data_IF_232723743346
#
_entry.id   IF_232723743346
#
_cell.length_a   1.000
_cell.length_b   1.000
_cell.length_c   1.000
_cell.angle_alpha   90.00
_cell.angle_beta   90.00
_cell.angle_gamma   90.00
#
_symmetry.space_group_name_H-M   'P 1'
#
loop_
_entity.id
_entity.type
_entity.pdbx_description
1 polymer ?
#
# COMPACT_ATOMS: atom_id res chain seq x y z
N UNK A 1 53.88 -74.81 -71.90
CA UNK A 1 53.31 -74.06 -71.93
C UNK A 1 51.60 -74.84 -72.30
N UNK A 2 50.39 -74.75 -71.77
CA UNK A 2 49.66 -73.50 -71.38
C UNK A 2 49.40 -73.78 -70.03
N UNK A 3 49.11 -72.90 -69.02
CA UNK A 3 48.82 -72.99 -67.85
C UNK A 3 47.31 -72.64 -68.03
N UNK A 4 46.48 -72.93 -67.17
CA UNK A 4 44.56 -72.72 -67.19
C UNK A 4 43.72 -73.21 -66.48
N UNK A 5 44.82 -72.60 -64.82
CA UNK A 5 44.34 -72.70 -63.36
C UNK A 5 44.27 -71.81 -62.83
N UNK A 6 44.50 -70.57 -62.81
CA UNK A 6 44.48 -69.32 -62.08
C UNK A 6 43.11 -68.60 -61.89
N UNK A 7 41.95 -68.91 -63.06
CA UNK A 7 41.00 -67.90 -63.10
C UNK A 7 40.21 -68.20 -61.76
N UNK A 8 39.99 -69.01 -61.07
CA UNK A 8 38.81 -69.08 -60.08
C UNK A 8 39.56 -68.62 -59.11
N UNK A 9 40.51 -68.89 -58.56
CA UNK A 9 41.28 -67.89 -57.77
C UNK A 9 41.38 -66.38 -57.90
N UNK A 10 41.49 -65.87 -59.03
CA UNK A 10 40.76 -64.34 -59.33
C UNK A 10 39.23 -64.03 -59.30
N UNK A 11 38.53 -64.88 -59.23
CA UNK A 11 37.25 -64.34 -59.18
C UNK A 11 36.73 -64.80 -57.63
N UNK A 12 38.13 -65.31 -56.38
CA UNK A 12 37.09 -65.26 -55.11
C UNK A 12 38.05 -64.09 -54.94
N UNK A 13 38.79 -63.81 -55.35
CA UNK A 13 39.29 -62.94 -54.77
C UNK A 13 38.54 -61.24 -55.47
N UNK A 14 38.31 -61.09 -56.04
CA UNK A 14 37.33 -60.21 -56.42
C UNK A 14 36.05 -60.05 -55.60
N UNK A 15 35.45 -61.13 -55.76
CA UNK A 15 34.32 -61.18 -54.63
C UNK A 15 34.77 -61.09 -53.30
N UNK A 16 35.85 -61.30 -52.38
CA UNK A 16 36.79 -60.75 -51.59
C UNK A 16 36.93 -59.21 -51.11
N UNK A 17 37.27 -58.69 -52.11
CA UNK A 17 37.57 -57.50 -52.38
C UNK A 17 36.24 -56.53 -52.26
N UNK A 18 35.15 -57.01 -53.49
CA UNK A 18 33.68 -56.49 -53.40
C UNK A 18 32.99 -56.45 -51.75
N UNK A 19 33.44 -57.78 -51.22
CA UNK A 19 32.42 -57.42 -50.23
C UNK A 19 33.38 -56.27 -48.72
N UNK A 20 34.82 -56.60 -49.25
CA UNK A 20 35.57 -55.61 -48.30
C UNK A 20 35.82 -54.42 -48.91
N UNK A 21 35.08 -53.80 -49.66
CA UNK A 21 34.89 -52.32 -50.08
C UNK A 21 33.23 -51.97 -49.77
N UNK A 22 32.19 -52.96 -49.68
CA UNK A 22 31.09 -53.12 -49.34
C UNK A 22 30.90 -52.78 -47.69
N UNK A 23 31.95 -53.50 -47.11
CA UNK A 23 32.41 -53.30 -45.48
C UNK A 23 32.68 -51.86 -45.34
N UNK A 24 33.69 -51.62 -45.77
CA UNK A 24 34.04 -50.30 -45.45
C UNK A 24 33.38 -48.85 -45.99
N UNK A 25 32.73 -49.19 -47.05
CA UNK A 25 31.40 -48.62 -47.68
C UNK A 25 30.35 -48.43 -45.79
N UNK A 26 29.70 -49.73 -45.40
CA UNK A 26 29.19 -49.65 -44.69
C UNK A 26 30.18 -49.33 -43.27
N UNK A 27 31.15 -49.05 -43.14
CA UNK A 27 32.06 -48.38 -42.10
C UNK A 27 32.22 -46.72 -42.00
N UNK A 28 32.07 -46.22 -43.02
CA UNK A 28 32.62 -45.35 -43.22
C UNK A 28 31.11 -44.13 -43.33
N UNK A 29 29.70 -44.74 -42.74
CA UNK A 29 28.34 -43.35 -42.69
C UNK A 29 28.13 -43.44 -41.07
N UNK A 30 29.13 -44.10 -40.46
CA UNK A 30 29.23 -44.18 -38.65
C UNK A 30 30.66 -42.91 -38.39
N UNK A 31 29.90 -41.64 -38.83
CA UNK A 31 30.59 -40.27 -38.82
C UNK A 31 30.16 -40.12 -37.54
N UNK A 32 32.12 -40.29 -36.84
CA UNK A 32 32.58 -40.04 -36.04
C UNK A 32 32.98 -38.27 -35.78
N UNK A 33 31.81 -37.85 -36.14
CA UNK A 33 32.08 -36.37 -35.78
C UNK A 33 30.97 -35.53 -35.22
N UNK A 34 30.43 -35.85 -34.11
CA UNK A 34 29.29 -35.72 -33.10
C UNK A 34 30.89 -35.03 -31.89
N UNK A 35 31.20 -33.63 -31.80
CA UNK A 35 31.51 -32.94 -30.90
C UNK A 35 29.97 -31.96 -30.24
N UNK A 36 30.19 -32.44 -29.05
CA UNK A 36 28.96 -31.80 -28.72
C UNK A 36 28.83 -31.59 -27.29
N UNK A 37 28.71 -30.68 -26.66
CA UNK A 37 28.40 -29.73 -25.52
C UNK A 37 27.11 -29.46 -25.28
N UNK A 38 27.50 -30.92 -24.24
CA UNK A 38 25.85 -30.94 -23.35
C UNK A 38 25.69 -29.79 -22.11
N UNK A 39 24.92 -29.09 -22.26
CA UNK A 39 24.29 -28.08 -21.02
C UNK A 39 23.22 -29.18 -20.51
N UNK A 40 23.42 -29.72 -19.19
CA UNK A 40 22.69 -30.08 -18.60
C UNK A 40 22.05 -29.51 -17.17
N UNK A 41 22.65 -28.14 -17.50
CA UNK A 41 22.46 -27.08 -16.15
C UNK A 41 21.22 -26.12 -16.74
N UNK A 42 21.10 -26.06 -17.53
CA UNK A 42 20.35 -24.42 -18.20
C UNK A 42 19.08 -24.29 -17.07
N UNK A 43 19.48 -24.19 -15.65
CA UNK A 43 18.12 -23.69 -15.09
C UNK A 43 18.13 -22.08 -14.84
N UNK A 44 16.90 -22.06 -15.48
CA UNK A 44 16.28 -20.50 -15.20
C UNK A 44 16.03 -20.24 -13.93
N UNK A 45 16.32 -19.64 -13.16
CA UNK A 45 15.48 -19.01 -11.81
C UNK A 45 15.08 -17.64 -11.71
N UNK A 46 13.80 -17.04 -11.58
CA UNK A 46 13.79 -16.23 -11.44
C UNK A 46 13.87 -15.67 -10.25
N UNK A 47 14.35 -14.61 -10.13
CA UNK A 47 14.45 -14.08 -8.60
C UNK A 47 13.17 -13.82 -8.47
N UNK A 48 13.40 -12.90 -7.06
CA UNK A 48 12.46 -12.83 -5.98
C UNK A 48 12.81 -11.59 -5.34
N UNK A 49 11.82 -10.22 -4.94
CA UNK A 49 11.76 -9.17 -4.13
C UNK A 49 11.60 -9.95 -2.60
N UNK A 50 12.31 -9.33 -2.12
CA UNK A 50 12.03 -9.52 -0.52
C UNK A 50 12.62 -8.42 0.82
N UNK A 51 11.83 -7.61 0.93
CA UNK A 51 12.20 -6.58 1.97
C UNK A 51 11.72 -7.05 3.26
N UNK A 52 12.62 -6.67 4.81
CA UNK A 52 12.09 -7.30 6.06
C UNK A 52 12.54 -5.96 7.29
N UNK A 53 11.53 -5.71 7.96
CA UNK A 53 12.06 -4.78 9.01
C UNK A 53 11.84 -5.51 10.21
N UNK A 54 13.58 -5.27 10.85
CA UNK A 54 13.65 -5.84 12.15
C UNK A 54 14.27 -4.95 13.73
N UNK A 55 13.88 -4.93 14.67
CA UNK A 55 13.79 -4.14 15.84
C UNK A 55 15.46 -5.15 16.77
N UNK A 56 16.13 -4.51 16.61
CA UNK A 56 17.48 -4.58 17.31
C UNK A 56 17.46 -4.34 18.86
N UNK A 57 17.01 -5.24 19.88
CA UNK A 57 17.25 -4.84 21.60
C UNK A 57 18.23 -6.30 21.75
N UNK A 58 19.19 -5.81 22.75
CA UNK A 58 20.80 -6.28 23.07
C UNK A 58 21.43 -7.21 22.37
N UNK A 59 20.97 -6.66 21.13
CA UNK A 59 21.65 -7.46 19.99
C UNK A 59 20.97 -8.26 19.10
N UNK A 60 18.87 -8.75 19.69
CA UNK A 60 18.26 -9.65 18.80
C UNK A 60 17.96 -9.07 18.27
N UNK A 61 17.57 -9.84 16.96
CA UNK A 61 17.25 -9.28 15.79
C UNK A 61 15.85 -9.93 16.23
N UNK A 62 14.47 -9.23 16.01
CA UNK A 62 12.82 -9.66 15.79
C UNK A 62 12.15 -9.05 14.51
N UNK A 63 11.51 -9.41 13.73
CA UNK A 63 11.23 -9.13 12.88
C UNK A 63 9.59 -8.04 13.23
N UNK A 64 9.53 -7.09 13.03
CA UNK A 64 8.53 -6.24 12.69
C UNK A 64 7.73 -6.37 12.08
N UNK A 65 6.25 -6.68 12.43
CA UNK A 65 4.92 -6.87 12.07
C UNK A 65 3.87 -5.78 12.45
N UNK A 66 2.63 -5.64 12.23
CA UNK A 66 1.46 -5.13 12.65
C UNK A 66 1.10 -4.54 13.98
N UNK A 67 1.99 -6.14 14.30
CA UNK A 67 1.55 -6.56 15.90
C UNK A 67 3.14 -5.85 17.19
N UNK A 68 3.67 -5.40 16.48
CA UNK A 68 4.93 -5.40 17.23
C UNK A 68 5.49 -3.37 17.64
N UNK A 69 5.05 -4.03 19.10
CA UNK A 69 5.31 -2.42 19.67
C UNK A 69 6.81 -2.19 19.65
N UNK A 70 7.14 -1.28 19.02
CA UNK A 70 8.71 -0.86 18.99
C UNK A 70 9.00 0.07 20.09
N UNK A 71 7.92 0.78 21.11
CA UNK A 71 8.26 1.47 22.31
C UNK A 71 7.67 0.69 23.28
N UNK A 72 7.64 1.30 24.37
CA UNK A 72 7.29 0.51 25.50
C UNK A 72 5.81 1.02 25.74
N UNK A 73 4.50 0.48 25.37
CA UNK A 73 3.09 1.04 25.67
C UNK A 73 2.95 1.63 26.95
N UNK A 74 3.37 0.38 28.03
CA UNK A 74 3.20 1.08 29.19
C UNK A 74 4.41 2.33 29.81
N UNK A 75 4.96 2.77 29.38
CA UNK A 75 5.84 3.61 29.37
C UNK A 75 5.02 5.43 29.74
N UNK A 76 4.77 5.38 30.96
CA UNK A 76 4.37 7.17 31.55
C UNK A 76 5.63 8.40 30.91
N UNK A 77 5.58 8.90 30.27
CA UNK A 77 6.19 9.87 29.56
C UNK A 77 6.40 10.93 30.20
N UNK A 78 7.23 11.49 31.19
CA UNK A 78 7.65 12.04 31.77
C UNK A 78 8.57 13.14 31.52
N UNK A 79 9.12 14.71 31.38
CA UNK A 79 9.60 15.28 30.71
C UNK A 79 11.06 14.58 31.37
N UNK A 80 12.27 14.50 30.10
CA UNK A 80 13.43 13.67 30.76
C UNK A 80 13.40 11.96 30.11
N UNK A 81 12.41 11.59 30.06
CA UNK A 81 12.15 10.17 29.45
C UNK A 81 12.70 10.11 28.20
N UNK A 82 13.42 9.02 27.81
CA UNK A 82 14.08 8.48 26.23
C UNK A 82 13.56 7.68 26.01
N UNK A 83 13.56 7.16 25.04
CA UNK A 83 13.33 5.54 23.86
C UNK A 83 14.01 5.77 22.93
N UNK A 84 15.18 4.70 22.76
CA UNK A 84 16.03 4.73 21.85
C UNK A 84 16.01 2.94 21.11
N UNK A 85 15.36 2.90 20.01
CA UNK A 85 14.78 2.05 19.18
C UNK A 85 15.98 1.56 17.98
N UNK A 86 16.62 0.68 17.67
CA UNK A 86 17.95 0.08 16.66
C UNK A 86 16.66 -0.63 15.60
N UNK A 87 16.82 -0.40 14.17
CA UNK A 87 16.07 -0.82 13.50
C UNK A 87 17.01 -0.98 12.53
N UNK A 88 16.96 -2.50 11.34
CA UNK A 88 17.36 -2.85 10.52
C UNK A 88 16.76 -3.18 9.51
N UNK A 89 16.99 -2.83 8.11
CA UNK A 89 16.27 -3.04 6.72
C UNK A 89 17.39 -3.85 5.94
N UNK A 90 16.48 -4.98 5.92
CA UNK A 90 17.26 -5.80 5.12
C UNK A 90 16.60 -6.60 3.55
N UNK A 91 17.56 -6.62 3.00
CA UNK A 91 16.83 -7.33 1.28
C UNK A 91 17.35 -8.72 1.65
N UNK A 92 15.92 -9.93 1.70
CA UNK A 92 16.41 -10.71 2.01
C UNK A 92 16.15 -11.71 0.26
N UNK A 93 15.91 -10.66 -0.43
CA UNK A 93 15.46 -11.42 -2.00
C UNK A 93 17.06 -11.77 -2.72
N UNK A 94 16.88 -11.93 -3.86
CA UNK A 94 17.80 -12.16 -4.97
C UNK A 94 17.78 -11.21 -5.65
N UNK A 95 17.02 -10.27 -5.62
CA UNK A 95 16.88 -8.95 -6.72
C UNK A 95 17.35 -8.32 -6.00
N UNK A 96 18.28 -6.97 -6.76
CA UNK A 96 18.19 -5.15 -5.70
C UNK A 96 17.10 -4.82 -5.20
N UNK A 97 16.88 -4.05 -4.51
CA UNK A 97 15.55 -3.54 -4.36
C UNK A 97 15.66 -1.93 -3.65
N UNK A 98 14.76 -1.47 -4.61
CA UNK A 98 14.99 0.29 -4.11
C UNK A 98 13.24 0.32 -2.83
N UNK A 99 14.24 0.91 -1.58
CA UNK A 99 12.99 0.57 -0.39
C UNK A 99 12.67 1.91 -0.40
N UNK A 100 11.70 2.71 0.19
CA UNK A 100 11.11 3.49 0.97
C UNK A 100 10.81 3.70 2.49
N UNK A 101 11.36 3.87 3.15
CA UNK A 101 11.12 3.71 4.65
C UNK A 101 10.42 5.19 5.41
N UNK A 102 9.23 5.68 6.03
CA UNK A 102 8.67 6.60 6.72
C UNK A 102 8.17 5.75 8.14
N UNK A 103 8.15 7.25 8.53
CA UNK A 103 7.53 6.73 10.32
C UNK A 103 6.07 8.35 10.24
N UNK A 104 5.31 7.82 11.05
CA UNK A 104 4.26 8.36 11.11
C UNK A 104 3.38 8.66 12.15
N UNK A 105 2.56 9.52 12.98
CA UNK A 105 1.47 9.80 13.86
C UNK A 105 0.40 8.41 13.27
N UNK A 106 0.13 7.59 14.35
CA UNK A 106 -0.67 6.92 13.50
C UNK A 106 -2.35 7.41 14.56
N UNK A 107 -2.70 7.39 15.51
CA UNK A 107 -3.46 7.82 15.99
C UNK A 107 -2.78 8.99 17.22
N UNK A 108 -3.61 9.84 17.74
CA UNK A 108 -3.06 10.51 18.74
C UNK A 108 -4.58 11.32 19.46
N UNK A 109 -4.52 11.26 20.86
CA UNK A 109 -5.58 11.64 21.77
C UNK A 109 -5.13 12.95 22.72
N UNK A 110 -5.69 13.64 22.32
CA UNK A 110 -4.84 15.39 23.11
C UNK A 110 -5.84 15.29 24.46
N UNK A 111 -5.10 16.21 25.12
CA UNK A 111 -5.68 16.47 27.02
C UNK A 111 -5.99 17.81 27.22
N UNK A 112 -5.47 17.92 28.51
CA UNK A 112 -5.81 19.75 29.14
C UNK A 112 -4.50 19.76 29.95
N UNK A 113 -4.19 20.55 30.45
CA UNK A 113 -2.57 20.40 30.88
C UNK A 113 -3.43 21.24 32.41
N UNK A 114 -2.15 20.83 33.49
CA UNK A 114 -2.65 21.35 34.85
C UNK A 114 -3.01 22.87 34.88
N UNK A 115 -2.65 23.82 33.68
CA UNK A 115 -2.98 25.04 33.47
C UNK A 115 -4.36 25.53 32.81
N UNK A 116 -5.07 24.68 32.19
CA UNK A 116 -6.58 24.37 31.60
C UNK A 116 -5.84 24.70 30.55
N UNK A 117 -4.82 24.72 29.25
CA UNK A 117 -4.74 24.37 28.16
C UNK A 117 -4.74 23.36 27.46
N UNK A 118 -5.17 22.84 25.98
CA UNK A 118 -5.42 21.81 25.74
C UNK A 118 -4.03 22.19 24.95
N UNK A 119 -3.64 20.13 24.55
CA UNK A 119 -2.14 20.88 24.09
C UNK A 119 -2.26 18.51 23.64
N UNK A 120 -1.43 18.26 22.75
CA UNK A 120 -1.21 17.09 21.87
C UNK A 120 0.43 16.88 22.34
N UNK A 121 0.24 15.58 22.96
CA UNK A 121 2.15 14.72 22.63
C UNK A 121 2.73 15.45 21.76
N UNK A 122 2.50 15.51 20.32
CA UNK A 122 3.39 15.29 19.45
C UNK A 122 3.94 16.40 19.46
N UNK A 123 3.05 17.61 19.90
CA UNK A 123 4.30 19.35 20.27
C UNK A 123 5.40 19.08 20.97
N UNK A 124 5.07 18.11 22.24
CA UNK A 124 5.91 18.04 23.29
C UNK A 124 7.17 16.92 23.21
N UNK A 125 7.09 15.81 22.55
CA UNK A 125 7.89 14.62 22.19
C UNK A 125 8.68 15.04 20.93
N UNK A 126 10.00 14.86 21.26
CA UNK A 126 11.09 15.16 20.10
C UNK A 126 11.12 13.84 19.52
N UNK A 127 11.67 13.91 17.84
CA UNK A 127 12.12 12.81 17.51
C UNK A 127 13.05 12.92 16.51
N UNK A 128 14.06 12.02 16.16
CA UNK A 128 15.13 12.00 15.70
C UNK A 128 15.63 10.59 14.79
N UNK A 129 15.53 10.62 13.79
CA UNK A 129 16.16 9.56 12.56
C UNK A 129 18.10 9.20 12.96
N UNK A 130 18.83 8.16 13.15
CA UNK A 130 19.89 8.30 13.48
C UNK A 130 20.65 7.67 12.39
N UNK A 131 21.72 7.64 12.01
CA UNK A 131 22.19 6.67 10.72
C UNK A 131 23.02 5.87 11.68
N UNK A 132 22.79 4.24 10.84
CA UNK A 132 23.86 3.50 11.93
C UNK A 132 23.23 2.15 13.48
N UNK A 133 23.68 1.58 13.64
CA UNK A 133 22.97 1.09 14.83
C UNK A 133 23.86 1.62 16.20
N UNK A 134 23.10 2.64 16.69
CA UNK A 134 23.87 3.55 17.64
C UNK A 134 23.23 2.85 19.13
N UNK A 135 24.42 3.31 20.36
CA UNK A 135 24.10 2.87 21.69
C UNK A 135 24.63 4.16 22.74
N UNK A 136 23.90 4.36 23.38
CA UNK A 136 24.08 5.39 24.13
C UNK A 136 24.02 5.25 25.85
N UNK A 137 25.11 5.82 26.33
CA UNK A 137 25.87 5.13 27.72
C UNK A 137 24.86 6.19 28.96
N UNK A 138 24.19 6.81 28.37
CA UNK A 138 22.93 7.69 28.74
C UNK A 138 22.08 8.55 28.26
N UNK A 139 21.21 8.67 28.70
CA UNK A 139 19.61 9.42 28.43
C UNK A 139 20.09 10.92 27.80
N UNK A 140 20.75 11.88 28.17
CA UNK A 140 21.53 13.11 27.71
C UNK A 140 22.29 12.71 26.95
N UNK A 141 23.42 11.82 26.57
CA UNK A 141 24.22 11.44 25.10
C UNK A 141 22.97 11.06 24.28
N UNK A 142 22.15 10.59 24.29
CA UNK A 142 20.96 10.09 23.39
C UNK A 142 20.11 11.07 22.66
N UNK A 143 20.24 12.43 23.80
CA UNK A 143 18.90 13.59 23.48
C UNK A 143 20.15 14.40 22.69
N UNK A 144 21.42 14.77 23.13
CA UNK A 144 22.29 15.34 22.24
C UNK A 144 22.60 14.77 20.91
N UNK A 145 22.67 13.48 20.59
CA UNK A 145 23.11 12.90 19.51
C UNK A 145 21.87 13.12 18.27
N UNK A 146 20.57 13.42 19.55
CA UNK A 146 19.04 13.64 18.42
C UNK A 146 19.27 15.00 18.27
N UNK A 147 19.29 16.12 19.06
CA UNK A 147 19.61 17.61 19.10
C UNK A 147 20.18 17.95 17.66
N UNK A 148 21.94 16.93 17.68
CA UNK A 148 22.79 16.89 16.38
C UNK A 148 22.31 16.45 15.50
N UNK A 149 21.21 15.58 15.28
CA UNK A 149 20.44 15.16 14.17
C UNK A 149 20.03 15.92 13.77
N UNK A 150 19.22 17.20 14.50
CA UNK A 150 18.40 18.18 14.19
C UNK A 150 17.06 16.99 14.43
N UNK A 151 17.02 16.69 15.73
CA UNK A 151 15.35 16.60 16.12
C UNK A 151 14.04 17.39 16.01
N UNK A 152 13.01 16.97 15.63
CA UNK A 152 11.73 17.96 15.43
C UNK A 152 10.78 17.44 16.86
N UNK A 153 9.68 18.30 16.70
CA UNK A 153 8.96 17.79 17.29
C UNK A 153 8.17 16.39 16.20
N UNK A 154 7.25 15.83 17.41
CA UNK A 154 6.62 14.58 16.46
C UNK A 154 5.72 15.29 15.35
N UNK A 155 4.98 16.74 15.81
CA UNK A 155 4.01 17.41 15.05
C UNK A 155 4.68 17.73 13.87
N UNK A 156 6.07 17.69 13.36
CA UNK A 156 6.49 17.94 12.13
C UNK A 156 7.51 17.09 12.31
N UNK A 157 7.11 15.50 12.03
CA UNK A 157 7.79 14.62 11.83
C UNK A 157 7.61 14.15 10.16
N UNK A 158 8.65 14.03 9.58
CA UNK A 158 8.54 14.22 8.05
C UNK A 158 9.75 13.28 7.64
N UNK A 159 9.67 11.77 7.95
CA UNK A 159 10.74 10.94 7.84
C UNK A 159 10.50 10.34 6.54
N UNK A 160 11.53 10.36 5.40
CA UNK A 160 11.21 9.24 4.27
C UNK A 160 12.26 9.18 3.87
N UNK A 161 13.18 7.95 4.00
CA UNK A 161 14.70 7.45 4.03
C UNK A 161 14.13 6.37 2.11
N UNK A 162 14.84 6.69 1.80
CA UNK A 162 14.90 6.04 0.14
C UNK A 162 16.41 5.55 0.03
N UNK A 163 16.39 4.50 -0.24
CA UNK A 163 17.71 3.74 -0.73
C UNK A 163 17.93 2.42 -1.87
N UNK A 164 18.69 1.95 -1.79
CA UNK A 164 19.12 0.64 -2.65
C UNK A 164 19.52 -0.39 -2.02
N UNK A 165 18.86 -1.52 -1.75
CA UNK A 165 20.18 -2.40 -0.80
C UNK A 165 19.62 -3.88 -2.08
N UNK A 166 21.32 -4.16 -2.12
CA UNK A 166 21.57 -5.17 -2.95
C UNK A 166 21.28 -6.68 -2.49
N UNK A 167 21.37 -7.82 -3.44
CA UNK A 167 21.09 -9.00 -2.61
C UNK A 167 22.43 -9.55 -1.59
N UNK A 168 21.92 -10.24 -0.64
CA UNK A 168 23.25 -10.68 0.51
C UNK A 168 24.57 -11.15 -0.21
N UNK A 169 25.87 -10.53 -0.33
CA UNK A 169 26.70 -10.86 -1.05
C UNK A 169 27.27 -10.08 -1.91
N UNK A 170 26.34 -9.24 -2.41
CA UNK A 170 26.59 -8.57 -4.10
C UNK A 170 27.79 -7.95 -3.72
N UNK A 171 28.64 -7.36 -4.65
CA UNK A 171 30.10 -6.70 -4.66
C UNK A 171 29.52 -4.95 -5.02
N UNK A 172 28.08 -4.75 -5.07
CA UNK A 172 27.67 -3.76 -5.83
C UNK A 172 27.22 -2.91 -4.60
N UNK A 173 26.47 -3.42 -3.56
CA UNK A 173 26.39 -2.27 -2.63
C UNK A 173 26.06 -3.30 -1.44
N UNK A 174 25.14 -2.70 0.04
CA UNK A 174 24.61 -3.16 1.22
C UNK A 174 23.34 -3.79 0.90
N UNK A 175 23.28 -4.73 1.63
CA UNK A 175 21.65 -6.27 1.65
C UNK A 175 21.07 -5.75 2.80
N UNK A 176 22.01 -4.57 3.85
CA UNK A 176 21.28 -4.57 5.31
C UNK A 176 21.54 -2.88 5.27
N UNK A 177 20.52 -2.31 5.58
CA UNK A 177 20.36 -0.69 6.33
C UNK A 177 20.22 -0.61 7.78
N UNK A 178 20.65 -0.28 8.52
CA UNK A 178 20.68 0.35 10.02
C UNK A 178 20.37 1.48 10.48
N UNK A 179 19.17 1.80 11.04
CA UNK A 179 18.90 3.33 11.69
C UNK A 179 18.33 3.08 12.93
N UNK A 180 18.81 4.02 13.79
CA UNK A 180 18.06 4.15 15.65
C UNK A 180 17.43 5.55 15.28
N UNK A 181 16.39 4.94 16.16
CA UNK A 181 15.39 6.23 16.32
C UNK A 181 15.29 6.35 17.96
N UNK A 182 15.34 7.71 17.97
CA UNK A 182 15.63 8.50 19.29
C UNK A 182 14.65 9.42 19.48
N UNK A 183 13.58 9.09 20.56
CA UNK A 183 12.14 10.03 21.08
C UNK A 183 12.44 10.23 22.50
N UNK A 184 12.44 11.50 22.82
CA UNK A 184 12.21 11.80 23.84
C UNK A 184 11.38 13.23 24.39
N UNK A 185 10.79 13.30 25.69
CA UNK A 185 9.99 14.75 25.55
C UNK A 185 11.41 15.48 26.90
N UNK A 186 11.86 16.64 25.90
CA UNK A 186 12.82 17.96 26.57
C UNK A 186 12.26 17.75 27.98
N UNK A 187 13.04 17.92 29.20
CA UNK A 187 13.48 18.71 30.19
C UNK A 187 12.22 19.76 30.42
N UNK A 188 12.29 21.10 29.35
CA UNK A 188 12.15 22.25 29.06
C UNK A 188 10.79 22.33 29.23
N UNK A 189 10.12 21.03 28.77
CA UNK A 189 8.53 21.18 28.94
C UNK A 189 7.92 20.92 30.30
N UNK A 190 8.52 20.84 31.18
CA UNK A 190 7.75 20.77 32.57
C UNK A 190 6.11 20.15 32.69
N UNK A 191 5.60 21.45 32.88
CA UNK A 191 4.33 21.12 33.54
C UNK A 191 3.32 21.26 32.50
N UNK A 192 3.57 21.57 31.12
CA UNK A 192 3.13 22.20 30.00
C UNK A 192 2.63 20.78 29.28
N UNK A 193 3.11 19.65 29.69
CA UNK A 193 2.64 18.36 29.36
C UNK A 193 1.93 17.76 30.40
N UNK A 194 1.51 18.35 31.50
CA UNK A 194 1.68 18.07 32.69
C UNK A 194 -0.40 17.69 32.44
N UNK A 195 -1.30 16.54 32.78
CA UNK A 195 -2.42 16.58 32.39
C UNK A 195 -3.00 16.63 33.48
N UNK A 196 -4.50 17.38 33.64
CA UNK A 196 -5.27 17.24 34.80
C UNK A 196 -5.84 15.75 34.53
N UNK A 197 -6.50 15.21 36.01
CA UNK A 197 -7.06 14.28 36.15
C UNK A 197 -8.35 14.02 36.38
N UNK A 198 -9.04 15.97 36.46
CA UNK A 198 -9.90 16.18 36.54
C UNK A 198 -10.45 17.72 36.61
N UNK A 199 -11.78 17.82 35.72
CA UNK A 199 -11.78 19.26 35.70
C UNK A 199 -11.88 20.12 36.78
N UNK A 200 -12.81 21.80 36.72
CA UNK A 200 -13.32 22.63 37.60
C UNK A 200 -14.61 21.81 38.09
N UNK A 201 -15.36 20.96 37.46
CA UNK A 201 -16.77 20.32 38.03
C UNK A 201 -16.16 19.12 38.53
N UNK A 202 -15.00 18.47 38.62
CA UNK A 202 -15.14 17.08 39.24
C UNK A 202 -15.30 16.07 38.04
N UNK A 203 -15.65 16.19 36.88
CA UNK A 203 -15.32 15.02 35.68
C UNK A 203 -13.90 14.51 35.35
N UNK A 204 -13.90 13.71 35.49
CA UNK A 204 -12.86 13.16 34.87
C UNK A 204 -11.92 13.19 33.73
N UNK A 205 -10.77 13.62 33.38
CA UNK A 205 -10.03 14.22 32.36
C UNK A 205 -9.41 12.96 31.62
N UNK A 206 -9.57 12.45 29.84
CA UNK A 206 -8.74 11.85 29.77
C UNK A 206 -7.55 11.68 29.42
N UNK A 207 -6.59 11.16 29.82
CA UNK A 207 -4.98 11.03 29.86
C UNK A 207 -4.91 11.10 28.07
N UNK A 208 -3.74 12.24 27.90
CA UNK A 208 -3.16 12.29 26.39
C UNK A 208 -2.43 10.56 25.95
N UNK A 209 -2.57 10.48 24.81
CA UNK A 209 -2.03 8.97 24.28
C UNK A 209 -1.56 9.57 22.71
N UNK A 210 -0.19 8.80 22.41
CA UNK A 210 0.25 8.79 20.64
C UNK A 210 0.34 7.57 20.39
N UNK A 211 0.20 7.34 19.58
CA UNK A 211 0.83 6.28 18.72
C UNK A 211 1.65 6.25 17.44
N UNK A 212 2.77 5.56 17.18
CA UNK A 212 3.17 5.88 16.25
C UNK A 212 3.46 5.04 15.36
N UNK A 213 4.03 4.65 14.11
CA UNK A 213 3.78 4.11 12.68
C UNK A 213 4.92 3.67 12.23
N UNK A 214 4.95 2.71 11.75
CA UNK A 214 6.34 2.63 10.59
C UNK A 214 5.71 1.91 9.54
N UNK A 215 6.37 2.45 8.16
CA UNK A 215 5.74 2.00 6.76
C UNK A 215 7.16 1.57 5.88
N UNK A 216 7.27 0.26 5.47
CA UNK A 216 8.54 0.10 4.63
C UNK A 216 7.42 -0.57 3.29
N UNK A 217 7.88 0.09 2.30
CA UNK A 217 7.56 -0.30 1.18
C UNK A 217 8.63 -0.58 -0.16
N UNK A 218 9.01 -1.62 -1.02
CA UNK A 218 9.95 -1.40 -1.98
C UNK A 218 9.49 -1.90 -3.05
N UNK A 219 10.41 -1.35 -3.94
CA UNK A 219 10.38 -2.20 -5.69
C UNK A 219 11.87 -2.92 -5.79
N UNK A 220 11.52 -3.32 -7.16
CA UNK A 220 12.97 -3.89 -7.22
C UNK A 220 13.70 -2.54 -8.50
N UNK A 221 14.85 -2.57 -7.86
CA UNK A 221 15.65 -1.48 -8.24
C UNK A 221 16.64 -2.04 -9.93
N UNK A 222 16.86 -0.58 -10.87
CA UNK A 222 17.22 -1.58 -11.68
C UNK A 222 19.03 -1.45 -11.89
N UNK A 223 19.19 -3.36 -11.37
CA UNK A 223 20.13 -3.76 -10.79
C UNK A 223 20.97 -4.35 -11.69
N UNK A 224 20.64 -4.55 -13.02
CA UNK A 224 21.11 -5.76 -14.29
C UNK A 224 20.49 -4.82 -15.41
N UNK A 225 21.66 -4.52 -16.59
CA UNK A 225 21.29 -4.11 -18.04
C UNK A 225 20.63 -5.65 -18.52
N UNK A 226 19.04 -6.02 -18.45
CA UNK A 226 18.94 -7.24 -19.58
C UNK A 226 18.82 -7.14 -21.14
N UNK A 227 18.54 -8.09 -21.67
CA UNK A 227 19.00 -7.58 -22.96
C UNK A 227 18.11 -6.83 -24.00
N UNK A 228 17.15 -5.66 -23.22
CA UNK A 228 16.54 -4.60 -23.67
C UNK A 228 16.74 -3.55 -23.26
N UNK A 229 17.11 -2.78 -22.36
CA UNK A 229 18.11 -1.86 -21.58
C UNK A 229 18.20 -1.78 -20.17
N UNK A 230 18.81 -0.94 -19.20
CA UNK A 230 19.00 -0.78 -17.89
C UNK A 230 17.85 -0.16 -17.15
N UNK A 231 16.75 0.04 -17.71
CA UNK A 231 15.24 1.25 -17.61
C UNK A 231 14.33 0.49 -16.87
N UNK A 232 14.54 -0.92 -16.96
CA UNK A 232 13.10 -1.88 -16.22
C UNK A 232 11.67 -1.32 -16.02
N UNK A 233 12.77 -0.45 -14.90
CA UNK A 233 11.76 0.37 -13.75
C UNK A 233 11.92 1.74 -13.99
N UNK A 234 12.47 2.47 -14.77
CA UNK A 234 12.06 3.56 -14.88
C UNK A 234 11.00 4.86 -14.62
N UNK A 235 10.17 4.01 -14.91
CA UNK A 235 8.67 4.09 -15.34
C UNK A 235 7.81 3.94 -13.85
N UNK A 236 8.58 2.87 -12.77
CA UNK A 236 7.82 2.12 -11.68
C UNK A 236 7.73 2.92 -10.56
N UNK A 237 6.58 4.35 -10.81
CA UNK A 237 6.64 5.32 -9.54
C UNK A 237 6.30 4.53 -8.28
N UNK A 238 7.04 4.86 -7.48
CA UNK A 238 6.46 4.69 -5.95
C UNK A 238 5.06 4.92 -5.51
N UNK A 239 4.32 4.35 -4.96
CA UNK A 239 3.17 5.07 -3.80
C UNK A 239 3.67 6.32 -3.35
N UNK A 240 3.40 7.51 -3.59
CA UNK A 240 3.65 8.76 -2.98
C UNK A 240 2.77 8.79 -1.72
N UNK A 241 3.67 8.80 -0.63
CA UNK A 241 2.76 8.84 1.03
C UNK A 241 2.12 9.98 1.50
N UNK A 242 1.09 9.99 1.89
CA UNK A 242 0.28 10.60 2.57
C UNK A 242 -0.10 10.39 4.21
N UNK A 243 0.77 11.33 4.76
CA UNK A 243 0.09 11.28 6.58
C UNK A 243 -0.33 12.61 6.79
N UNK A 244 -1.16 12.99 5.96
CA UNK A 244 -2.39 14.11 6.31
C UNK A 244 -3.13 14.86 5.53
N UNK A 245 -4.08 15.51 5.47
CA UNK A 245 -4.54 16.59 5.15
C UNK A 245 -4.41 17.12 3.44
N UNK A 246 -3.56 17.68 3.48
CA UNK A 246 -2.71 18.33 2.23
C UNK A 246 -1.78 17.28 1.99
N UNK A 247 -1.36 16.52 2.16
CA UNK A 247 -0.74 15.51 1.02
C UNK A 247 -2.42 14.67 0.39
N UNK A 248 -2.95 14.54 0.90
CA UNK A 248 -4.01 14.28 0.06
C UNK A 248 -4.57 14.91 -1.04
N UNK A 249 -4.68 16.12 -0.41
CA UNK A 249 -5.11 17.50 -1.26
C UNK A 249 -4.23 17.20 -2.83
N UNK A 250 -2.39 17.40 -2.23
CA UNK A 250 -1.74 17.27 -3.03
C UNK A 250 -1.58 16.19 -4.37
N UNK A 251 -2.39 15.17 -3.72
CA UNK A 251 -2.55 14.15 -4.83
C UNK A 251 -3.77 14.75 -6.35
N UNK A 252 -4.59 15.58 -6.17
CA UNK A 252 -5.77 15.79 -6.32
C UNK A 252 -5.28 16.15 -8.28
N UNK A 253 -4.06 16.35 -8.84
CA UNK A 253 -3.95 17.01 -9.91
C UNK A 253 -2.87 15.84 -9.97
N UNK A 254 -2.40 14.72 -9.72
CA UNK A 254 -0.88 13.85 -9.92
C UNK A 254 -1.50 12.77 -10.49
N UNK A 255 -1.71 12.48 -11.68
CA UNK A 255 -1.26 10.92 -12.09
C UNK A 255 -0.10 10.69 -11.02
N UNK A 256 -0.67 8.87 -10.37
CA UNK A 256 -0.29 8.01 -9.89
C UNK A 256 -0.36 6.91 -8.56
N UNK A 257 0.06 6.09 -8.17
CA UNK A 257 -0.06 5.96 -6.85
C UNK A 257 0.01 6.54 -5.81
N UNK A 258 -1.09 6.94 -4.67
CA UNK A 258 -0.68 7.25 -3.28
C UNK A 258 -1.07 5.83 -2.43
N UNK A 259 -0.71 6.47 -1.25
CA UNK A 259 -0.62 5.08 -0.18
C UNK A 259 -0.86 6.17 1.23
N UNK A 260 -1.70 5.56 1.95
CA UNK A 260 -1.99 6.77 3.17
C UNK A 260 -1.05 5.87 4.09
N UNK A 261 -0.39 6.52 5.03
CA UNK A 261 0.55 6.41 5.78
C UNK A 261 0.37 6.65 7.57
N UNK A 262 -0.91 7.49 7.22
CA UNK A 262 -1.64 7.50 8.62
C UNK A 262 -3.19 7.80 8.45
N UNK A 263 -3.49 7.63 9.70
CA UNK A 263 -5.23 7.90 9.66
C UNK A 263 -5.25 9.68 9.27
N UNK A 264 -6.15 10.27 8.13
CA UNK A 264 -5.93 11.32 8.22
C UNK A 264 -7.98 11.74 8.90
N UNK A 265 -7.66 12.57 9.24
CA UNK A 265 -9.43 13.67 10.18
C UNK A 265 -9.23 14.82 9.40
N UNK A 266 -10.01 15.47 9.18
CA UNK A 266 -10.13 16.94 8.49
C UNK A 266 -11.79 17.52 8.73
N UNK A 267 -11.69 18.78 8.70
CA UNK A 267 -13.05 19.33 8.57
C UNK A 267 -12.97 20.22 7.14
N UNK A 268 -14.57 20.00 6.58
CA UNK A 268 -14.24 21.25 5.01
C UNK A 268 -14.80 22.42 5.32
N UNK A 269 -13.54 22.96 5.29
CA UNK A 269 -13.43 24.78 6.40
C UNK A 269 -13.16 25.18 4.45
N UNK A 270 -14.60 26.23 4.36
CA UNK A 270 -13.49 27.30 2.68
C UNK A 270 -13.67 26.54 1.62
N UNK A 271 -13.30 27.38 0.35
CA UNK A 271 -13.94 26.94 -1.41
C UNK A 271 -13.24 25.57 -1.48
N UNK A 272 -11.89 25.13 -0.80
CA UNK A 272 -10.90 24.30 -1.52
C UNK A 272 -10.00 23.25 -0.25
N UNK A 273 -11.27 22.30 0.69
CA UNK A 273 -10.95 21.72 1.51
C UNK A 273 -10.67 20.52 1.66
N UNK A 274 -11.33 19.86 0.31
CA UNK A 274 -11.25 18.28 -0.01
C UNK A 274 -10.75 17.88 -1.34
N UNK A 275 -9.92 16.90 -1.36
CA UNK A 275 -8.96 15.93 -2.19
C UNK A 275 -10.12 16.11 -3.59
N UNK A 276 -9.72 16.79 -5.03
CA UNK A 276 -10.33 16.15 -5.77
C UNK A 276 -9.78 15.87 -7.01
N UNK A 277 -9.89 14.49 -7.54
CA UNK A 277 -9.11 13.85 -8.40
C UNK A 277 -9.59 14.05 -9.87
N UNK A 278 -8.65 15.15 -10.42
CA UNK A 278 -8.80 15.48 -11.83
C UNK A 278 -8.08 14.43 -12.75
N UNK A 279 -6.77 13.60 -11.97
CA UNK A 279 -6.47 12.72 -12.97
C UNK A 279 -6.42 11.73 -12.35
N UNK A 280 -5.34 10.23 -13.36
CA UNK A 280 -5.84 8.83 -13.32
C UNK A 280 -4.82 8.64 -12.03
N UNK A 281 -5.54 8.32 -10.53
CA UNK A 281 -4.90 7.73 -9.54
C UNK A 281 -5.34 6.76 -8.83
N UNK A 282 -4.67 6.21 -7.84
CA UNK A 282 -5.08 4.80 -7.57
C UNK A 282 -4.69 5.16 -5.68
N UNK A 283 -5.73 5.21 -4.81
CA UNK A 283 -5.69 5.44 -3.67
C UNK A 283 -5.55 3.89 -2.73
N UNK A 284 -4.34 3.59 -2.13
CA UNK A 284 -4.11 2.34 -1.14
C UNK A 284 -4.42 2.51 0.18
N UNK A 285 -5.52 2.07 0.55
CA UNK A 285 -5.76 2.62 2.00
C UNK A 285 -5.07 2.19 3.68
N UNK A 286 -4.30 1.30 3.11
CA UNK A 286 -3.06 0.74 3.51
C UNK A 286 -3.60 0.71 5.15
N UNK A 287 -4.55 -0.06 5.46
CA UNK A 287 -5.84 0.04 6.96
C UNK A 287 -5.30 1.43 7.78
N UNK A 288 -5.17 2.29 7.37
CA UNK A 288 -5.57 3.76 7.55
C UNK A 288 -7.24 4.03 7.03
N UNK A 289 -7.28 5.14 7.92
CA UNK A 289 -8.91 6.11 8.38
C UNK A 289 -8.98 6.98 7.38
N UNK A 290 -9.90 7.67 6.80
CA UNK A 290 -10.04 8.78 6.24
C UNK A 290 -11.06 9.32 6.90
N UNK A 291 -11.08 10.04 7.52
CA UNK A 291 -12.74 10.74 8.57
C UNK A 291 -12.62 12.55 7.96
N UNK A 292 -13.69 12.31 7.25
CA UNK A 292 -14.24 13.69 7.28
C UNK A 292 -15.19 14.31 8.53
N UNK A 293 -14.55 15.00 9.20
CA UNK A 293 -15.71 15.17 10.69
C UNK A 293 -16.30 16.32 9.90
N UNK A 294 -16.12 16.96 9.67
CA UNK A 294 -17.86 18.07 9.24
C UNK A 294 -17.82 19.06 7.89
N UNK A 295 -18.69 19.66 8.01
CA UNK A 295 -18.36 20.64 6.69
C UNK A 295 -19.36 22.14 6.80
N UNK A 296 -18.79 22.60 6.88
CA UNK A 296 -19.05 24.21 6.58
C UNK A 296 -19.71 24.95 5.33
N UNK A 297 -19.93 24.07 4.53
CA UNK A 297 -19.36 24.61 3.35
C UNK A 297 -21.28 23.97 2.51
N UNK A 298 -21.67 24.71 2.21
CA UNK A 298 -23.07 23.90 1.68
C UNK A 298 -22.72 23.41 0.18
N UNK A 299 -21.86 23.82 -0.41
CA UNK A 299 -21.43 22.72 -1.58
C UNK A 299 -20.47 21.90 -1.06
N UNK A 300 -19.88 21.52 -0.40
CA UNK A 300 -18.61 20.51 -0.06
C UNK A 300 -19.57 19.56 1.12
N UNK A 301 -19.97 18.25 0.14
CA UNK A 301 -20.60 16.96 1.35
C UNK A 301 -20.01 16.26 1.17
N UNK A 302 -18.83 15.68 0.59
CA UNK A 302 -18.12 14.33 0.10
C UNK A 302 -16.51 14.25 0.86
N UNK A 303 -15.97 13.82 1.08
CA UNK A 303 -14.97 13.18 1.87
C UNK A 303 -14.01 13.04 0.68
N UNK A 304 -13.92 12.66 -0.51
CA UNK A 304 -13.14 12.36 -1.24
C UNK A 304 -14.32 12.83 -2.91
N UNK A 305 -13.65 13.63 -3.70
CA UNK A 305 -14.42 14.10 -5.45
C UNK A 305 -13.12 13.54 -6.29
N UNK A 306 -13.92 12.62 -7.64
CA UNK A 306 -13.86 12.74 -8.17
C UNK A 306 -14.14 13.49 -9.51
N UNK A 307 -13.82 14.35 -10.23
CA UNK A 307 -13.55 15.39 -10.41
C UNK A 307 -13.72 15.24 -12.26
N UNK A 308 -14.39 15.57 -13.16
CA UNK A 308 -14.39 16.05 -14.51
C UNK A 308 -13.95 14.38 -15.16
N UNK A 309 -12.88 14.10 -16.05
CA UNK A 309 -12.45 13.03 -16.88
C UNK A 309 -11.03 12.64 -15.88
N UNK A 310 -11.42 12.74 -14.32
CA UNK A 310 -10.63 12.46 -13.35
C UNK A 310 -10.89 10.53 -13.36
N UNK A 311 -10.08 9.88 -12.58
CA UNK A 311 -10.36 8.20 -12.43
C UNK A 311 -9.15 8.16 -11.21
N UNK A 312 -9.79 7.55 -10.06
CA UNK A 312 -9.51 7.31 -8.79
C UNK A 312 -10.28 5.76 -8.87
N UNK A 313 -8.77 5.10 -8.52
CA UNK A 313 -9.19 3.43 -7.87
C UNK A 313 -8.75 3.71 -6.60
N UNK A 314 -9.47 2.94 -5.54
CA UNK A 314 -9.10 2.43 -4.08
C UNK A 314 -9.20 1.44 -3.94
N UNK A 315 -7.91 0.67 -3.14
CA UNK A 315 -7.49 -0.57 -2.98
C UNK A 315 -6.88 -0.41 -1.81
N UNK A 316 -6.74 -2.07 -0.76
CA UNK A 316 -6.44 -1.80 0.08
C UNK A 316 -7.61 -2.17 1.35
N UNK A 317 -7.23 -2.84 2.80
CA UNK A 317 -8.30 -2.62 3.81
C UNK A 317 -7.69 -1.47 4.33
N UNK A 318 -8.83 -0.84 4.83
CA UNK A 318 -8.87 0.57 5.87
C UNK A 318 -10.26 1.40 5.18
N UNK A 319 -10.56 2.52 6.44
CA UNK A 319 -11.70 3.33 6.29
C UNK A 319 -12.14 4.50 5.53
N UNK A 320 -12.82 4.50 4.83
CA UNK A 320 -13.03 6.54 4.14
C UNK A 320 -14.33 6.47 5.35
N UNK A 321 -14.49 7.45 6.03
CA UNK A 321 -15.89 7.80 7.23
C UNK A 321 -16.40 9.34 6.71
N UNK A 322 -17.20 9.34 6.73
CA UNK A 322 -18.21 10.92 6.06
C UNK A 322 -19.27 10.73 7.55
N UNK A 323 -19.18 11.94 8.49
CA UNK A 323 -19.61 12.23 9.41
C UNK A 323 -21.01 13.32 9.20
N UNK A 324 -21.97 13.52 9.69
CA UNK A 324 -22.71 14.96 9.91
C UNK A 324 -23.14 15.17 7.82
N UNK A 325 -23.87 13.75 7.99
CA UNK A 325 -24.82 13.44 6.70
C UNK A 325 -23.90 13.93 5.61
N UNK A 326 -22.42 13.95 5.48
CA UNK A 326 -21.89 13.92 4.36
C UNK A 326 -21.35 12.54 3.56
N UNK A 327 -20.81 12.44 2.26
CA UNK A 327 -20.38 11.58 1.24
C UNK A 327 -19.27 11.22 2.10
N UNK A 328 -18.72 9.68 1.62
CA UNK A 328 -17.39 9.38 1.59
C UNK A 328 -17.39 9.93 0.19
N UNK A 329 -18.06 9.50 -1.14
CA UNK A 329 -17.20 9.97 -2.19
C UNK A 329 -18.13 10.19 -2.90
N UNK A 330 -17.86 11.33 -3.81
CA UNK A 330 -18.91 11.96 -4.99
C UNK A 330 -17.95 12.30 -6.02
N UNK A 331 -18.75 11.55 -6.88
CA UNK A 331 -18.42 11.58 -8.96
C UNK A 331 -19.13 13.05 -9.29
N UNK A 332 -18.09 14.22 -10.08
CA UNK A 332 -19.02 15.40 -10.21
C UNK A 332 -18.34 15.62 -11.61
N UNK A 333 -19.05 16.23 -12.14
CA UNK A 333 -18.63 16.59 -13.59
C UNK A 333 -19.26 17.39 -14.92
N UNK A 334 -19.43 17.94 -15.99
CA UNK A 334 -20.23 18.43 -16.45
C UNK A 334 -20.78 17.41 -18.11
N UNK A 335 -21.26 18.03 -19.53
CA UNK A 335 -21.98 17.28 -19.78
C UNK A 335 -21.19 16.35 -20.84
N UNK A 336 -19.81 16.76 -20.99
CA UNK A 336 -18.88 15.56 -21.95
C UNK A 336 -17.61 15.20 -20.73
N UNK A 337 -18.19 14.95 -19.36
CA UNK A 337 -17.23 14.64 -18.54
C UNK A 337 -17.87 13.20 -18.20
N UNK A 338 -16.42 12.54 -17.75
CA UNK A 338 -16.64 11.12 -17.46
C UNK A 338 -15.60 10.60 -16.07
N UNK A 339 -15.83 10.95 -15.13
CA UNK A 339 -15.47 10.61 -13.77
C UNK A 339 -15.75 9.28 -14.22
N UNK A 340 -14.34 8.63 -12.97
CA UNK A 340 -14.37 7.20 -12.99
C UNK A 340 -13.77 6.78 -11.49
N UNK A 341 -15.10 6.11 -10.70
CA UNK A 341 -14.47 5.71 -9.47
C UNK A 341 -14.27 3.90 -9.73
N UNK A 342 -13.35 3.69 -9.48
CA UNK A 342 -13.28 1.98 -9.35
C UNK A 342 -12.83 1.71 -7.72
N UNK A 343 -13.28 0.68 -6.64
CA UNK A 343 -13.65 0.40 -5.00
C UNK A 343 -13.32 -1.30 -5.55
N UNK A 344 -12.18 -1.54 -5.08
CA UNK A 344 -11.82 -3.03 -4.71
C UNK A 344 -11.72 -3.15 -3.80
N UNK A 345 -11.84 -2.54 -2.06
CA UNK A 345 -11.85 -3.18 -1.43
C UNK A 345 -11.48 -1.77 0.15
N UNK A 346 -11.79 -1.85 1.44
CA UNK A 346 -12.17 -0.95 2.25
C UNK A 346 -13.45 -0.94 2.62
N UNK A 347 -13.63 -0.09 3.59
CA UNK A 347 -14.76 0.42 4.57
C UNK A 347 -15.28 1.41 4.48
N UNK A 348 -16.09 1.52 3.71
CA UNK A 348 -17.20 2.74 3.73
C UNK A 348 -18.65 3.05 4.22
N UNK A 349 -18.46 4.36 5.33
CA UNK A 349 -19.36 4.61 6.52
C UNK A 349 -19.60 6.07 6.17
N UNK A 350 -21.14 6.42 6.35
CA UNK A 350 -21.67 7.00 6.00
C UNK A 350 -22.93 7.36 6.70
N UNK A 351 -23.75 8.33 7.47
CA UNK A 351 -25.00 8.93 7.68
C UNK A 351 -25.89 8.26 6.80
N UNK A 352 -25.74 8.83 5.42
CA UNK A 352 -26.75 8.48 4.23
C UNK A 352 -26.13 7.78 2.98
N UNK A 353 -25.07 8.25 2.29
CA UNK A 353 -24.26 7.90 1.11
C UNK A 353 -23.57 7.55 1.09
N UNK A 354 -22.65 6.45 1.32
CA UNK A 354 -20.92 6.02 1.02
C UNK A 354 -20.68 6.55 -0.89
N UNK A 355 -21.27 6.08 -1.40
CA UNK A 355 -20.68 6.81 -3.17
C UNK A 355 -22.14 7.54 -4.04
N UNK A 356 -22.07 8.99 -4.25
CA UNK A 356 -22.62 9.34 -4.85
C UNK A 356 -22.04 9.96 -6.34
N UNK A 357 -22.70 9.13 -7.55
CA UNK A 357 -22.71 9.09 -8.80
C UNK A 357 -23.82 10.43 -9.33
N UNK A 358 -22.95 11.81 -9.79
CA UNK A 358 -23.41 12.55 -10.44
C UNK A 358 -23.75 12.78 -12.10
N UNK A 359 -22.09 12.50 -12.36
CA UNK A 359 -21.92 12.06 -13.64
C UNK A 359 -20.82 10.86 -13.43
N UNK A 360 -20.56 10.08 -14.39
CA UNK A 360 -19.52 9.17 -14.73
C UNK A 360 -20.18 7.74 -14.47
N UNK A 361 -19.31 7.00 -13.97
CA UNK A 361 -19.46 5.78 -13.59
C UNK A 361 -18.41 5.23 -12.59
N UNK A 362 -19.26 4.21 -11.79
CA UNK A 362 -18.71 3.59 -9.97
C UNK A 362 -18.53 2.64 -10.48
N UNK A 363 -17.63 2.28 -10.11
CA UNK A 363 -17.14 0.55 -10.48
C UNK A 363 -16.88 0.11 -9.04
N UNK A 364 -17.69 -0.91 -8.14
CA UNK A 364 -17.69 -1.36 -6.71
C UNK A 364 -17.34 -3.13 -7.10
N UNK A 365 -15.94 -3.35 -6.97
CA UNK A 365 -15.68 -5.24 -7.00
C UNK A 365 -15.55 -5.22 -5.66
N UNK A 366 -15.12 -4.62 -4.65
CA UNK A 366 -15.65 -5.42 -3.14
C UNK A 366 -15.73 -4.18 -2.29
N UNK A 367 -15.29 -4.12 -1.07
CA UNK A 367 -15.35 -3.47 0.00
C UNK A 367 -16.90 -3.58 0.57
N UNK A 368 -17.19 -3.12 2.43
CA UNK A 368 -18.13 -2.92 3.12
C UNK A 368 -18.59 -1.70 3.22
N UNK A 369 -19.94 -1.73 2.90
CA UNK A 369 -20.58 -0.52 2.87
C UNK A 369 -21.43 0.05 4.16
N UNK A 370 -21.72 0.87 4.79
CA UNK A 370 -22.29 0.62 6.07
C UNK A 370 -22.82 2.29 6.07
N UNK A 371 -23.84 2.57 5.98
CA UNK A 371 -24.91 3.96 5.88
C UNK A 371 -25.85 3.91 6.89
N UNK A 372 -26.04 3.52 7.77
CA UNK A 372 -27.28 3.04 8.89
C UNK A 372 -28.46 2.83 8.17
N UNK A 373 -28.31 2.00 6.94
CA UNK A 373 -29.46 1.49 6.13
C UNK A 373 -30.18 2.16 5.32
N UNK A 374 -29.60 3.26 4.96
CA UNK A 374 -30.12 4.39 3.95
C UNK A 374 -30.09 3.59 2.64
N UNK A 375 -31.42 3.84 2.36
CA UNK A 375 -31.60 3.61 1.11
C UNK A 375 -30.95 4.69 0.01
N UNK A 376 -30.03 4.83 -0.27
CA UNK A 376 -29.28 5.79 -0.93
C UNK A 376 -28.08 5.94 -0.48
N UNK A 377 -27.45 4.24 0.01
CA UNK A 377 -26.10 4.13 0.30
C UNK A 377 -25.24 4.25 -0.55
N UNK A 378 -25.80 3.72 -2.05
CA UNK A 378 -24.54 3.97 -2.99
C UNK A 378 -25.79 4.42 -3.80
N UNK A 379 -26.02 5.52 -4.70
CA UNK A 379 -26.98 6.51 -4.59
C UNK A 379 -26.15 6.81 -6.77
N UNK A 380 -27.08 7.14 -7.50
CA UNK A 380 -27.18 7.97 -8.44
C UNK A 380 -28.12 9.26 -8.31
N UNK A 381 -27.87 10.14 -9.59
CA UNK A 381 -28.89 11.33 -9.58
C UNK A 381 -29.84 10.86 -10.62
N UNK A 382 -31.21 10.46 -10.40
CA UNK A 382 -32.07 9.89 -11.15
C UNK A 382 -31.72 10.57 -12.76
N UNK A 383 -32.20 11.65 -12.86
CA UNK A 383 -31.87 12.35 -14.62
C UNK A 383 -30.45 11.74 -14.97
N UNK A 384 -29.42 11.83 -14.53
CA UNK A 384 -28.14 11.36 -15.15
C UNK A 384 -28.61 9.90 -15.30
N UNK A 385 -28.77 9.01 -14.58
CA UNK A 385 -28.81 7.43 -14.45
C UNK A 385 -30.03 7.46 -15.85
N UNK A 386 -31.20 7.84 -15.57
CA UNK A 386 -31.87 7.49 -16.97
C UNK A 386 -31.90 7.89 -18.23
N UNK A 387 -30.54 9.04 -18.31
CA UNK A 387 -29.56 9.44 -19.63
C UNK A 387 -28.65 8.60 -19.88
N UNK A 388 -28.21 7.36 -19.08
CA UNK A 388 -26.68 6.68 -19.28
C UNK A 388 -26.21 7.98 -18.66
N UNK A 389 -25.89 8.45 -18.05
CA UNK A 389 -24.43 9.69 -17.53
C UNK A 389 -24.02 9.64 -16.50
N UNK A 390 -25.03 9.26 -15.39
CA UNK A 390 -24.69 8.34 -14.61
C UNK A 390 -24.70 6.48 -14.36
N UNK A 391 -24.22 5.99 -13.15
CA UNK A 391 -23.78 4.38 -13.71
C UNK A 391 -23.22 4.38 -12.82
N UNK A 392 -23.39 2.89 -11.89
CA UNK A 392 -23.10 2.26 -10.63
C UNK A 392 -23.10 0.71 -11.32
N UNK A 393 -21.64 0.05 -11.21
CA UNK A 393 -21.66 -1.21 -12.09
C UNK A 393 -21.12 -2.29 -10.47
N UNK A 394 -21.70 -3.04 -9.45
CA UNK A 394 -21.48 -3.59 -8.86
C UNK A 394 -21.10 -5.62 -9.30
N UNK A 395 -20.00 -5.73 -9.10
CA UNK A 395 -19.54 -7.07 -8.79
C UNK A 395 -18.87 -7.61 -7.96
N UNK A 396 -19.14 -6.72 -7.00
CA UNK A 396 -18.86 -7.20 -5.47
C UNK A 396 -19.15 -6.54 -4.50
N UNK A 397 -18.38 -6.80 -3.15
CA UNK A 397 -18.90 -6.16 -1.96
C UNK A 397 -19.86 -6.44 -1.24
N UNK A 398 -20.04 -5.60 0.21
CA UNK A 398 -21.16 -6.08 0.85
C UNK A 398 -21.64 -4.95 1.39
N UNK A 399 -23.05 -4.57 1.84
CA UNK A 399 -23.71 -3.46 2.31
C UNK A 399 -24.97 -3.76 2.76
N UNK A 400 -24.52 -3.08 4.04
CA UNK A 400 -25.36 -3.13 5.44
C UNK A 400 -26.92 -2.51 4.53
N UNK A 401 -27.95 -3.72 5.03
CA UNK A 401 -29.47 -2.64 4.98
C UNK A 401 -29.58 -2.14 3.60
N UNK A 402 -29.05 -2.50 2.63
CA UNK A 402 -28.89 -1.89 1.51
C UNK A 402 -29.02 -2.87 0.01
N UNK A 403 -30.31 -3.32 -0.33
CA UNK A 403 -30.26 -4.79 -1.94
C UNK A 403 -29.87 -3.85 -2.46
N UNK A 404 -28.69 -4.00 -3.27
CA UNK A 404 -28.48 -3.03 -4.86
C UNK A 404 -29.17 -3.79 -5.98
N UNK A 405 -29.71 -4.69 -5.88
CA UNK A 405 -30.50 -5.44 -6.87
C UNK A 405 -32.14 -5.49 -7.10
N UNK A 406 -32.60 -4.44 -6.07
CA UNK A 406 -34.07 -3.91 -5.85
C UNK A 406 -34.56 -2.86 -6.26
N UNK A 407 -34.28 -2.51 -7.29
CA UNK A 407 -34.81 -1.13 -7.90
C UNK A 407 -34.23 -0.03 -6.88
N UNK A 408 -32.83 0.15 -6.65
CA UNK A 408 -32.32 1.49 -6.29
C UNK A 408 -32.68 3.03 -6.62
N UNK A 409 -32.69 2.85 -8.02
CA UNK A 409 -33.55 4.28 -8.45
C UNK A 409 -34.78 4.56 -8.55
N UNK A 410 -35.37 3.31 -7.99
CA UNK A 410 -36.98 3.36 -7.87
C UNK A 410 -37.52 4.09 -9.40
N UNK A 411 -37.30 3.16 -10.28
CA UNK A 411 -37.34 3.38 -11.91
C UNK A 411 -38.49 2.15 -12.01
N UNK A 412 -39.06 1.02 -11.13
CA UNK A 412 -39.38 -0.22 -11.79
C UNK A 412 -38.98 -1.05 -11.87
N UNK A 413 -37.63 -1.61 -11.88
CA UNK A 413 -36.92 -2.49 -12.37
C UNK A 413 -35.39 -2.53 -12.47
N UNK A 414 -35.08 -1.15 -11.74
CA UNK A 414 -33.28 -0.82 -11.68
C UNK A 414 -32.38 -2.20 -10.96
N UNK A 415 -31.30 -2.13 -11.51
CA UNK A 415 -30.08 -3.25 -10.37
C UNK A 415 -29.06 -2.24 -10.58
N UNK A 416 -28.22 -2.24 -9.81
CA UNK A 416 -26.49 -2.03 -10.22
C UNK A 416 -25.64 -3.06 -10.15
N UNK A 417 -26.33 -4.04 -9.82
CA UNK A 417 -25.76 -5.46 -9.93
C UNK A 417 -25.48 -5.95 -11.53
N UNK A 418 -23.88 -6.04 -11.87
CA UNK A 418 -23.73 -6.60 -12.81
C UNK A 418 -24.30 -8.09 -13.26
N UNK A 419 -24.28 -8.05 -14.68
CA UNK A 419 -24.84 -9.11 -14.99
C UNK A 419 -23.88 -10.15 -15.28
N UNK A 420 -24.57 -11.86 -14.60
CA UNK A 420 -23.38 -12.63 -13.72
C UNK A 420 -23.15 -12.65 -12.85
N UNK A 421 -23.52 -11.81 -12.19
CA UNK A 421 -23.53 -11.32 -10.50
C UNK A 421 -24.56 -11.56 -10.15
N UNK A 422 -24.75 -11.74 -8.64
CA UNK A 422 -26.08 -12.04 -7.39
C UNK A 422 -25.93 -11.51 -6.44
N UNK A 423 -26.92 -11.58 -5.67
CA UNK A 423 -26.82 -11.40 -4.13
C UNK A 423 -27.27 -11.79 -3.34
N UNK A 424 -26.51 -12.36 -2.48
CA UNK A 424 -26.98 -13.29 -1.23
C UNK A 424 -26.73 -12.36 0.19
N UNK A 425 -28.14 -12.67 0.88
CA UNK A 425 -28.64 -11.96 1.94
C UNK A 425 -28.22 -12.35 3.45
N UNK A 426 -27.66 -12.33 4.63
CA UNK A 426 -27.57 -12.88 5.24
C UNK A 426 -28.32 -11.82 6.59
N UNK A 427 -28.93 -12.43 7.99
CA UNK A 427 -29.42 -11.23 8.41
C UNK A 427 -28.23 -11.73 10.14
N UNK A 428 -27.83 -10.60 10.52
CA UNK A 428 -26.71 -10.81 11.46
C UNK A 428 -26.90 -11.00 13.18
N UNK A 429 -26.57 -11.17 14.04
CA UNK A 429 -26.86 -10.91 15.20
C UNK A 429 -27.45 -10.03 15.86
N UNK A 430 -27.36 -8.89 15.29
CA UNK A 430 -27.77 -7.61 16.12
C UNK A 430 -29.06 -6.94 15.22
N UNK A 431 -29.24 -7.93 14.14
CA UNK A 431 -30.59 -7.43 12.81
C UNK A 431 -30.76 -7.13 11.86
N UNK A 432 -29.23 -6.38 11.67
CA UNK A 432 -29.08 -5.74 10.35
C UNK A 432 -29.16 -6.86 9.51
N UNK A 433 -29.01 -6.76 8.31
CA UNK A 433 -29.23 -7.76 6.95
C UNK A 433 -28.18 -7.41 6.04
N UNK A 434 -27.42 -7.90 5.74
CA UNK A 434 -25.69 -7.74 5.27
C UNK A 434 -26.03 -8.56 3.73
N UNK A 435 -26.04 -7.55 2.32
CA UNK A 435 -26.46 -8.15 1.01
C UNK A 435 -25.03 -7.98 0.43
N UNK A 436 -24.89 -9.40 0.15
CA UNK A 436 -23.19 -9.62 -0.03
C UNK A 436 -23.44 -9.84 -2.12
N UNK A 437 -22.75 -9.23 -2.68
CA UNK A 437 -22.66 -8.86 -3.98
C UNK A 437 -21.78 -10.07 -4.73
N UNK A 438 -22.23 -11.83 -5.37
CA UNK A 438 -21.06 -12.31 -5.68
C UNK A 438 -21.44 -12.79 -7.24
N UNK A 439 -20.34 -13.20 -7.69
CA UNK A 439 -20.27 -14.34 -9.10
C UNK A 439 -21.77 -15.52 -9.26
N UNK A 440 -22.35 -15.76 -10.18
CA UNK A 440 -23.94 -16.67 -10.32
C UNK A 440 -22.92 -17.93 -10.64
#
# INVERSE_FOLDING_TARGET
MIKQKNTKRALLASLLSLVLCVAMLVGTSFAWFTDGVSTANNKIVAGNLDVALYNIDGGVETEVTEETNLFDSGSLWEPGHVEVVNLKIANLGSLALTYQFSINVASEIGSVNVYGNEFMLSDYIEFAVIEGNQSYESRDAAITAAEEAGSVPISQLNVNDEDVLYPAGSEDGISEKYVTLVVYMPTSVGNDANYMTYDENGDAITPPEIALGVTLVATQSPYESDSFNEYYDEDLDYPTLISDSQGLKNAEDLNGTFMLNSDISFDATGYASVAGFYRTSTLELNNHTITMNSSTNSNIFYALEVLNNGKLTINGPGTVEALDDNYCIHLYGYFSSRPELTINGGTYKAQTTAVNVQWGTAYINGGFFDCGGSAYTVNCIDDNYRSGRANIVITGGTFVDFDPSADPEKTGSSSYVAEGYTVVSETQFNGEVWYTVVAE
#
